data_IF_188542510127
#
_entry.id   IF_188542510127
#
_cell.length_a   1.000
_cell.length_b   1.000
_cell.length_c   1.000
_cell.angle_alpha   90.00
_cell.angle_beta   90.00
_cell.angle_gamma   90.00
#
_symmetry.space_group_name_H-M   'P 1'
#
loop_
_entity.id
_entity.type
_entity.pdbx_description
1 polymer ?
#
# COMPACT_ATOMS: atom_id res chain seq x y z
N UNK A 1 -5.35 -10.03 -15.40
CA UNK A 1 -4.61 -10.72 -16.54
C UNK A 1 -3.79 -11.18 -16.26
N UNK A 2 -2.67 -11.73 -17.52
CA UNK A 2 -2.08 -12.93 -17.48
C UNK A 2 -0.88 -12.82 -17.13
N UNK A 3 -0.29 -13.49 -16.46
CA UNK A 3 0.95 -14.32 -15.38
C UNK A 3 2.15 -13.80 -16.68
N UNK A 4 1.86 -13.39 -17.48
CA UNK A 4 2.51 -13.17 -18.43
C UNK A 4 2.64 -11.76 -18.83
N UNK A 5 2.03 -10.76 -18.18
CA UNK A 5 1.80 -9.30 -17.89
C UNK A 5 2.71 -9.00 -16.63
N UNK A 6 2.70 -9.91 -15.52
CA UNK A 6 3.38 -9.63 -14.52
C UNK A 6 4.97 -10.20 -14.78
N UNK A 7 5.07 -11.01 -15.38
CA UNK A 7 6.57 -11.13 -15.78
C UNK A 7 7.03 -10.50 -16.53
N UNK A 8 6.36 -9.71 -17.79
CA UNK A 8 7.03 -8.98 -18.31
C UNK A 8 7.85 -7.21 -17.93
N UNK A 9 6.24 -6.98 -16.73
CA UNK A 9 6.69 -6.10 -15.72
C UNK A 9 7.77 -6.12 -14.91
N UNK A 10 8.28 -7.52 -14.74
CA UNK A 10 9.39 -7.80 -13.93
C UNK A 10 10.99 -7.80 -14.23
N UNK A 11 10.35 -7.27 -15.48
CA UNK A 11 11.68 -7.45 -16.97
C UNK A 11 12.14 -6.79 -16.67
N UNK A 12 10.62 -5.57 -17.55
CA UNK A 12 11.17 -3.91 -17.06
C UNK A 12 10.90 -3.13 -16.26
N UNK A 13 11.01 -3.75 -15.05
CA UNK A 13 11.25 -2.70 -13.44
C UNK A 13 11.69 -3.22 -13.08
N UNK A 14 12.88 -3.71 -13.71
CA UNK A 14 14.44 -5.03 -12.59
C UNK A 14 14.58 -4.07 -10.88
N UNK A 15 13.71 -4.69 -9.85
CA UNK A 15 14.56 -4.03 -8.95
C UNK A 15 13.20 -3.61 -7.73
N UNK A 16 12.18 -4.25 -8.46
CA UNK A 16 10.76 -3.24 -7.94
C UNK A 16 10.60 -3.92 -6.74
N UNK A 17 9.68 -5.26 -7.53
CA UNK A 17 9.52 -6.80 -6.99
C UNK A 17 9.59 -7.87 -7.88
N UNK A 18 9.62 -8.96 -7.51
CA UNK A 18 9.69 -10.32 -7.73
C UNK A 18 8.28 -10.63 -8.21
N UNK A 19 8.73 -11.76 -9.25
CA UNK A 19 7.46 -12.44 -10.02
C UNK A 19 5.94 -12.77 -8.82
N UNK A 20 7.20 -13.57 -7.70
CA UNK A 20 6.11 -13.83 -6.53
C UNK A 20 5.44 -12.81 -5.70
N UNK A 21 6.16 -11.71 -5.57
CA UNK A 21 5.59 -10.29 -5.10
C UNK A 21 4.75 -9.85 -5.23
N UNK A 22 4.65 -9.48 -6.86
CA UNK A 22 3.25 -9.07 -7.63
C UNK A 22 2.10 -9.91 -8.13
N UNK A 23 2.53 -11.67 -7.87
CA UNK A 23 1.59 -12.23 -8.07
C UNK A 23 0.88 -12.95 -6.92
N UNK A 24 1.49 -12.75 -5.20
CA UNK A 24 0.72 -12.49 -4.30
C UNK A 24 -0.29 -11.63 -3.84
N UNK A 25 -0.09 -10.15 -4.18
CA UNK A 25 -0.59 -9.20 -4.16
C UNK A 25 -1.91 -9.40 -5.48
N UNK A 26 -1.88 -9.21 -6.93
CA UNK A 26 -2.34 -9.48 -7.54
C UNK A 26 -3.49 -10.66 -7.56
N UNK A 27 -3.45 -11.78 -7.28
CA UNK A 27 -4.37 -13.30 -7.14
C UNK A 27 -5.32 -12.76 -5.84
N UNK A 28 -4.92 -11.99 -4.98
CA UNK A 28 -5.78 -11.30 -3.90
C UNK A 28 -6.64 -10.14 -4.44
N UNK A 29 -6.36 -9.54 -5.41
CA UNK A 29 -6.46 -7.92 -6.07
C UNK A 29 -7.69 -9.02 -7.05
N UNK A 30 -7.18 -9.42 -7.31
CA UNK A 30 -8.35 -10.54 -8.25
C UNK A 30 -9.74 -10.95 -8.09
N UNK A 31 -9.87 -11.42 -6.79
CA UNK A 31 -10.79 -12.16 -5.82
C UNK A 31 -11.38 -11.44 -5.54
N UNK A 32 -11.31 -9.68 -5.44
CA UNK A 32 -11.67 -8.67 -4.46
C UNK A 32 -12.48 -7.85 -5.37
N UNK A 33 -11.64 -7.96 -6.79
CA UNK A 33 -12.52 -6.88 -7.62
C UNK A 33 -13.50 -7.27 -8.12
N UNK A 34 -14.50 -6.29 -8.36
CA UNK A 34 -14.32 -4.81 -8.19
C UNK A 34 -13.82 -4.21 -6.72
N UNK A 35 -13.16 -3.74 -6.29
CA UNK A 35 -13.13 -3.40 -5.21
C UNK A 35 -12.60 -1.81 -4.61
N UNK A 36 -12.67 -0.91 -3.71
CA UNK A 36 -12.12 -0.01 -2.96
C UNK A 36 -10.66 -0.48 -2.80
N UNK A 37 -9.55 -0.20 -3.80
CA UNK A 37 -8.47 -0.09 -3.72
C UNK A 37 -7.72 1.28 -3.35
N UNK A 38 -6.42 1.00 -2.30
CA UNK A 38 -5.70 2.02 -2.22
C UNK A 38 -4.16 1.80 -2.21
N UNK A 39 -3.38 2.64 -2.89
CA UNK A 39 -1.90 1.90 -2.93
C UNK A 39 -1.36 3.46 -2.30
N UNK A 40 -0.60 3.43 -1.25
CA UNK A 40 0.72 4.11 -0.82
C UNK A 40 1.67 3.89 -1.92
N UNK A 41 1.98 4.93 -2.66
CA UNK A 41 2.75 4.72 -3.83
C UNK A 41 2.48 4.66 -5.19
N UNK A 42 2.65 5.39 -6.06
CA UNK A 42 2.69 5.03 -8.14
C UNK A 42 4.05 4.70 -8.51
N UNK A 43 3.98 3.98 -9.52
CA UNK A 43 5.00 3.28 -10.13
C UNK A 43 4.88 2.72 -11.68
N UNK A 44 5.48 2.00 -12.21
CA UNK A 44 5.74 1.27 -13.50
C UNK A 44 4.03 -0.08 -13.66
N UNK A 45 3.89 -0.37 -12.00
CA UNK A 45 2.75 -1.45 -11.71
C UNK A 45 1.63 -0.08 -11.98
N UNK A 46 1.01 0.84 -12.01
CA UNK A 46 0.12 1.48 -11.43
C UNK A 46 -0.97 0.99 -12.67
N UNK A 47 -0.74 0.52 -13.82
CA UNK A 47 -1.44 0.34 -14.58
C UNK A 47 -2.03 -1.56 -14.31
N UNK A 48 -1.00 -2.42 -13.43
CA UNK A 48 -1.66 -3.54 -13.13
C UNK A 48 -2.58 -3.62 -11.92
N UNK A 49 -2.12 -2.91 -11.40
CA UNK A 49 -3.22 -2.16 -10.51
C UNK A 49 -4.47 -1.99 -11.01
N UNK A 50 -4.61 -0.95 -11.71
CA UNK A 50 -5.96 -0.56 -12.52
C UNK A 50 -6.69 -1.53 -13.02
N UNK A 51 -6.08 -2.53 -13.77
CA UNK A 51 -6.53 -3.61 -15.05
C UNK A 51 -6.59 -4.74 -13.86
N UNK A 52 -6.30 -5.44 -12.72
CA UNK A 52 -7.04 -6.04 -11.96
C UNK A 52 -8.13 -5.68 -10.95
N UNK A 53 -8.27 -4.46 -10.88
CA UNK A 53 -9.19 -4.14 -10.05
C UNK A 53 -10.20 -3.10 -11.30
N UNK A 54 -10.43 -3.65 -12.03
CA UNK A 54 -11.01 -3.01 -13.29
C UNK A 54 -12.74 -3.14 -13.02
N UNK A 55 -13.53 -1.54 -12.91
CA UNK A 55 -14.24 -1.50 -12.49
C UNK A 55 -15.06 -1.04 -10.72
N UNK A 56 -13.46 -1.27 -10.20
CA UNK A 56 -13.74 -1.28 -8.79
C UNK A 56 -12.54 0.42 -8.25
N UNK A 57 -12.66 1.03 -7.48
CA UNK A 57 -12.09 2.20 -7.25
C UNK A 57 -10.79 2.03 -6.70
N UNK A 58 -9.53 2.69 -7.30
CA UNK A 58 -8.63 2.38 -7.29
C UNK A 58 -7.46 3.86 -6.77
N UNK A 59 -7.03 4.20 -5.82
CA UNK A 59 -6.56 5.59 -4.75
C UNK A 59 -4.89 5.21 -5.32
N UNK A 60 -4.44 6.26 -5.36
CA UNK A 60 -3.05 6.11 -5.33
C UNK A 60 -2.53 7.47 -4.54
N UNK A 61 -1.68 7.39 -3.30
CA UNK A 61 -0.99 8.36 -2.60
C UNK A 61 0.36 8.49 -3.12
N UNK A 62 1.24 9.83 -3.32
CA UNK A 62 2.43 9.68 -3.73
C UNK A 62 3.12 10.82 -3.41
N UNK A 63 4.66 11.24 -2.80
CA UNK A 63 4.91 12.16 -2.05
C UNK A 63 5.64 12.70 -3.09
N UNK A 64 6.24 12.24 -4.64
CA UNK A 64 7.03 12.99 -5.68
C UNK A 64 6.37 12.96 -6.71
N UNK A 65 6.71 14.53 -6.83
CA UNK A 65 5.32 15.48 -7.74
C UNK A 65 6.06 14.52 -9.37
N UNK A 66 6.99 14.26 -9.34
CA UNK A 66 7.22 14.35 -10.91
C UNK A 66 6.58 12.65 -10.91
N UNK A 67 6.56 11.90 -10.12
CA UNK A 67 5.68 10.41 -10.28
C UNK A 67 4.23 10.36 -10.29
N UNK A 68 4.04 11.48 -9.51
CA UNK A 68 2.30 12.10 -9.44
C UNK A 68 1.62 11.89 -10.96
N UNK A 69 2.56 13.57 -11.22
CA UNK A 69 2.24 14.23 -12.80
C UNK A 69 2.59 12.41 -13.53
N UNK A 70 3.62 11.96 -13.71
CA UNK A 70 3.65 11.01 -14.75
C UNK A 70 2.74 9.59 -14.94
N UNK A 71 2.12 9.39 -13.40
CA UNK A 71 0.96 8.68 -13.26
C UNK A 71 -0.82 9.60 -13.76
N UNK A 72 -0.28 10.35 -13.00
CA UNK A 72 -1.92 11.00 -14.10
C UNK A 72 -1.77 11.66 -15.24
N UNK A 73 -0.68 11.58 -16.36
CA UNK A 73 -0.47 12.27 -17.43
C UNK A 73 -0.35 11.11 -18.42
N UNK A 74 0.23 9.41 -18.02
CA UNK A 74 0.79 8.46 -18.57
C UNK A 74 -0.35 7.03 -18.29
N UNK A 75 -0.90 7.46 -17.43
CA UNK A 75 -1.96 5.81 -16.83
C UNK A 75 -3.44 6.53 -16.86
N UNK A 76 -4.40 6.21 -17.59
CA UNK A 76 -5.50 6.32 -17.75
C UNK A 76 -6.61 6.48 -16.64
N UNK A 77 -7.33 6.97 -15.99
CA UNK A 77 -7.75 6.03 -14.79
C UNK A 77 -7.47 6.41 -13.77
N UNK A 78 -5.91 6.42 -13.29
CA UNK A 78 -5.25 7.06 -12.24
C UNK A 78 -5.81 7.99 -11.43
N UNK A 79 -6.38 8.09 -10.29
CA UNK A 79 -6.77 8.66 -8.96
C UNK A 79 -5.81 8.89 -8.36
N UNK A 80 -5.01 10.10 -8.35
CA UNK A 80 -3.25 10.67 -7.80
C UNK A 80 -3.99 11.67 -6.84
N UNK A 81 -3.08 10.99 -5.52
CA UNK A 81 -2.97 12.56 -4.22
C UNK A 81 -2.00 12.10 -3.99
N UNK A 82 -1.45 14.02 -3.96
CA UNK A 82 -0.15 14.60 -3.24
C UNK A 82 -0.31 14.12 -1.86
N UNK A 83 0.65 13.68 -1.02
CA UNK A 83 0.60 13.27 0.09
C UNK A 83 2.34 13.51 1.18
N UNK A 84 2.37 13.83 1.69
CA UNK A 84 4.21 14.01 2.53
C UNK A 84 3.99 13.09 3.84
N UNK A 85 4.90 12.22 4.06
CA UNK A 85 5.71 11.38 5.01
C UNK A 85 6.26 12.18 5.19
N UNK A 86 7.13 13.19 5.98
CA UNK A 86 7.82 13.63 6.63
C UNK A 86 8.27 13.01 7.95
N UNK A 87 8.56 11.25 7.75
CA UNK A 87 9.40 10.91 8.92
C UNK A 87 10.62 10.49 8.50
N UNK A 88 11.67 9.96 9.31
CA UNK A 88 12.73 9.39 8.39
C UNK A 88 13.03 8.25 9.57
N UNK A 89 13.34 7.02 8.58
CA UNK A 89 13.75 5.36 9.17
C UNK A 89 14.25 5.68 10.53
N UNK A 90 15.64 6.67 11.25
CA UNK A 90 16.31 7.03 12.09
C UNK A 90 15.37 7.32 13.24
N UNK A 91 14.44 7.75 13.12
CA UNK A 91 13.09 8.11 13.88
C UNK A 91 12.44 7.28 14.22
N UNK A 92 12.71 5.88 14.12
CA UNK A 92 11.62 4.53 14.62
C UNK A 92 11.53 4.37 15.67
N UNK A 93 12.97 4.61 16.55
CA UNK A 93 12.49 4.69 18.01
C UNK A 93 11.91 5.45 18.50
N UNK A 94 11.92 7.00 18.28
CA UNK A 94 10.83 8.04 18.75
C UNK A 94 9.48 7.47 18.30
N UNK A 95 9.21 7.27 17.12
CA UNK A 95 7.90 7.12 16.52
C UNK A 95 7.10 5.77 17.06
N UNK A 96 7.68 4.97 18.09
CA UNK A 96 7.37 3.82 18.26
C UNK A 96 6.83 4.45 20.43
N UNK A 97 7.33 5.70 20.18
CA UNK A 97 6.82 5.96 21.35
C UNK A 97 5.22 7.06 21.55
N UNK A 98 5.35 7.48 20.37
CA UNK A 98 4.64 8.60 19.84
C UNK A 98 3.94 8.08 18.56
N UNK A 99 3.07 7.59 18.58
CA UNK A 99 2.48 6.59 17.45
C UNK A 99 1.49 7.56 16.55
N UNK A 100 0.67 8.29 17.49
CA UNK A 100 -0.43 9.73 16.82
C UNK A 100 0.19 10.31 16.17
N UNK A 101 1.53 10.64 15.79
CA UNK A 101 1.95 11.11 15.14
C UNK A 101 2.95 10.42 13.31
N UNK A 102 2.28 9.31 13.25
CA UNK A 102 2.45 8.78 12.42
C UNK A 102 0.90 8.86 11.41
N UNK A 103 0.50 9.41 11.87
CA UNK A 103 -1.12 9.81 11.23
C UNK A 103 -0.68 10.92 10.42
N UNK A 104 -1.16 10.27 9.05
CA UNK A 104 -1.09 10.97 7.99
C UNK A 104 -2.57 12.25 7.65
N UNK A 105 -2.14 13.49 8.32
CA UNK A 105 -3.19 14.73 8.72
C UNK A 105 -3.13 15.12 7.51
N UNK A 106 -4.49 15.50 6.94
CA UNK A 106 -4.86 16.23 5.66
C UNK A 106 -5.28 15.55 4.65
N UNK A 107 -5.47 14.12 5.05
CA UNK A 107 -6.36 13.06 3.48
C UNK A 107 -7.17 14.02 3.02
N UNK A 108 -7.51 13.93 2.05
CA UNK A 108 -9.09 14.47 1.39
C UNK A 108 -9.78 12.86 1.81
N UNK A 109 -11.31 13.87 1.92
CA UNK A 109 -12.33 13.00 2.81
C UNK A 109 -12.62 12.27 1.98
N UNK A 110 -12.36 12.10 0.21
CA UNK A 110 -12.58 11.05 -0.38
C UNK A 110 -11.43 10.11 -0.19
N UNK A 111 -10.67 10.18 0.51
CA UNK A 111 -9.52 8.89 0.72
C UNK A 111 -10.06 8.85 2.03
N UNK A 112 -10.37 9.40 3.35
CA UNK A 112 -10.30 9.03 4.92
C UNK A 112 -11.88 8.68 4.92
N UNK A 113 -12.89 8.68 4.25
CA UNK A 113 -13.90 8.40 4.62
C UNK A 113 -14.45 7.14 4.10
N UNK A 114 -13.59 6.35 3.34
CA UNK A 114 -13.84 4.99 2.09
C UNK A 114 -13.49 3.80 3.17
N UNK A 115 -14.47 2.98 3.22
CA UNK A 115 -13.84 1.77 3.73
C UNK A 115 -12.86 1.16 2.66
N UNK A 116 -11.90 0.95 2.81
CA UNK A 116 -10.94 0.32 1.62
C UNK A 116 -10.88 -1.53 2.48
N UNK A 117 -11.17 -2.27 0.88
CA UNK A 117 -11.49 -3.46 0.95
C UNK A 117 -9.73 -4.54 0.72
N UNK A 118 -8.97 -3.23 0.06
CA UNK A 118 -7.70 -3.85 0.13
C UNK A 118 -6.57 -2.31 0.16
N UNK A 119 -5.46 -2.37 0.76
CA UNK A 119 -4.36 -1.82 1.00
C UNK A 119 -2.99 -2.09 0.74
N UNK A 120 -2.61 -1.38 -0.72
CA UNK A 120 -1.08 -1.72 -0.60
C UNK A 120 0.06 -0.38 -0.32
N UNK A 121 0.92 -1.01 0.66
CA UNK A 121 1.29 0.15 1.07
C UNK A 121 3.15 0.05 0.67
N UNK A 122 3.27 0.55 -0.59
CA UNK A 122 4.69 0.40 -1.72
C UNK A 122 5.67 1.85 -1.62
N UNK A 123 4.94 2.87 -0.79
CA UNK A 123 5.58 4.69 -0.72
C UNK A 123 5.91 4.85 0.98
N UNK A 124 6.81 5.52 1.26
CA UNK A 124 7.73 6.22 0.40
C UNK A 124 8.92 5.22 0.09
N UNK A 125 9.69 4.96 -0.87
CA UNK A 125 10.93 4.34 -1.60
C UNK A 125 11.72 3.80 -0.16
N UNK A 126 12.04 4.63 0.93
CA UNK A 126 13.01 4.47 1.87
C UNK A 126 14.02 3.89 2.03
N UNK A 127 14.69 3.58 0.85
CA UNK A 127 16.57 2.92 0.88
C UNK A 127 17.40 3.15 1.23
N UNK A 128 17.31 4.73 2.18
CA UNK A 128 18.22 4.80 3.53
C UNK A 128 17.64 5.72 4.80
N UNK A 129 18.48 4.76 5.87
CA UNK A 129 18.03 5.29 6.78
C UNK A 129 17.67 6.75 7.35
N UNK A 130 17.93 8.01 6.67
CA UNK A 130 17.97 9.16 6.68
C UNK A 130 16.35 9.88 5.67
N UNK A 131 16.54 8.69 5.14
CA UNK A 131 14.89 8.92 4.30
C UNK A 131 13.70 8.56 4.88
N UNK A 132 12.74 8.85 4.60
CA UNK A 132 11.20 8.62 4.56
C UNK A 132 11.03 6.84 4.48
N UNK A 133 10.39 6.24 5.79
CA UNK A 133 10.20 4.81 5.85
C UNK A 133 8.63 4.57 5.88
N UNK A 134 7.88 3.44 5.34
CA UNK A 134 6.80 3.04 5.64
C UNK A 134 5.91 3.33 6.95
N UNK A 135 6.79 3.44 8.05
CA UNK A 135 6.18 3.83 9.60
C UNK A 135 5.03 4.67 9.10
N UNK A 136 4.57 5.42 8.59
CA UNK A 136 3.47 6.60 8.13
C UNK A 136 2.33 5.57 7.96
N UNK A 137 2.58 5.05 6.45
CA UNK A 137 1.71 4.40 5.37
C UNK A 137 1.40 3.64 6.47
N UNK A 138 2.12 2.77 6.93
CA UNK A 138 1.77 1.46 7.46
C UNK A 138 0.48 1.79 8.89
N UNK A 139 1.08 2.73 9.91
CA UNK A 139 0.40 3.15 10.69
C UNK A 139 -0.99 3.75 9.94
N UNK A 140 -0.69 4.58 9.13
CA UNK A 140 -2.48 5.39 7.96
C UNK A 140 -3.18 3.96 7.34
N UNK A 141 -2.57 3.18 6.99
CA UNK A 141 -3.41 1.91 6.54
C UNK A 141 -3.41 0.90 7.61
N UNK A 142 -3.18 1.42 8.93
CA UNK A 142 -4.11 0.24 9.99
C UNK A 142 -4.77 1.13 10.21
N UNK A 143 -5.65 2.39 10.31
CA UNK A 143 -6.38 3.05 10.41
C UNK A 143 -7.38 3.12 9.66
N UNK A 144 -7.24 3.40 8.84
CA UNK A 144 -7.88 3.11 7.66
C UNK A 144 -8.59 1.29 7.08
N UNK A 145 -7.94 0.92 7.41
CA UNK A 145 -8.48 -1.21 6.81
C UNK A 145 -9.24 -1.18 8.19
N UNK A 146 -9.27 -0.48 8.89
CA UNK A 146 -10.23 -1.30 10.30
C UNK A 146 -11.48 -0.49 10.33
N UNK A 147 -11.53 0.85 9.68
CA UNK A 147 -12.79 1.38 9.05
C UNK A 147 -13.83 0.66 8.29
N UNK A 148 -14.89 0.61 8.44
CA UNK A 148 -16.23 0.07 8.23
C UNK A 148 -17.51 0.81 8.00
N UNK A 149 -17.91 0.89 6.80
CA UNK A 149 -19.33 1.17 6.92
C UNK A 149 -20.23 0.21 7.38
N UNK A 150 -21.59 1.04 7.99
CA UNK A 150 -22.36 0.06 9.15
C UNK A 150 -22.85 -1.27 8.22
N UNK A 151 -22.84 -1.13 6.77
CA UNK A 151 -23.65 -1.88 6.11
C UNK A 151 -22.43 -2.88 5.75
N UNK A 152 -21.08 -3.08 6.04
CA UNK A 152 -20.43 -3.72 5.78
C UNK A 152 -19.70 -4.90 7.00
N UNK A 153 -20.49 -5.27 7.94
CA UNK A 153 -20.03 -5.71 9.33
C UNK A 153 -20.24 -7.27 8.67
N UNK A 154 -20.74 -7.71 7.24
CA UNK A 154 -20.21 -9.08 7.33
C UNK A 154 -19.20 -9.00 5.80
N UNK A 155 -18.72 -7.88 5.81
CA UNK A 155 -17.41 -8.42 4.80
C UNK A 155 -15.98 -8.71 5.31
N UNK A 156 -15.58 -9.62 4.77
CA UNK A 156 -14.24 -10.14 5.36
C UNK A 156 -12.76 -8.78 5.51
N UNK A 157 -12.80 -8.67 6.48
CA UNK A 157 -11.83 -7.62 6.93
C UNK A 157 -10.81 -6.95 5.98
N UNK A 158 -10.22 -6.10 5.81
CA UNK A 158 -9.68 -5.32 4.81
C UNK A 158 -7.96 -5.83 4.47
N UNK A 159 -7.52 -6.19 3.42
CA UNK A 159 -6.23 -6.98 2.94
C UNK A 159 -5.33 -6.19 2.86
N UNK A 160 -3.74 -5.89 3.62
CA UNK A 160 -3.10 -4.57 3.99
C UNK A 160 -1.75 -5.62 3.45
N UNK A 161 -1.52 -5.31 2.38
CA UNK A 161 0.03 -5.28 2.13
C UNK A 161 1.21 -4.23 2.48
N UNK A 162 2.00 -4.89 2.56
CA UNK A 162 3.75 -4.13 2.72
C UNK A 162 4.65 -4.71 2.19
N UNK A 163 5.42 -3.63 1.34
CA UNK A 163 6.47 -4.10 0.51
C UNK A 163 7.70 -3.99 1.80
N UNK A 164 8.72 -4.84 1.28
CA UNK A 164 10.05 -4.30 2.03
C UNK A 164 10.26 -4.90 3.55
N UNK A 165 9.41 -5.48 3.63
CA UNK A 165 9.67 -6.22 5.10
C UNK A 165 10.78 -6.82 5.41
N UNK A 166 11.31 -6.58 4.72
CA UNK A 166 13.01 -7.42 4.99
C UNK A 166 13.96 -6.18 5.67
N UNK A 167 13.46 -4.94 5.87
CA UNK A 167 14.21 -3.66 6.45
C UNK A 167 13.17 -3.91 7.95
N UNK A 168 14.30 -3.47 8.79
CA UNK A 168 13.67 -3.65 10.18
C UNK A 168 12.42 -2.68 10.62
N UNK A 169 12.80 -1.66 9.94
CA UNK A 169 11.36 -0.85 10.61
C UNK A 169 10.06 -0.92 9.87
N UNK A 170 10.00 -1.24 8.70
CA UNK A 170 8.94 -1.63 8.06
C UNK A 170 8.37 -3.12 8.49
N UNK A 171 8.83 -3.96 9.24
CA UNK A 171 8.96 -5.03 9.80
C UNK A 171 8.62 -4.85 11.13
N UNK A 172 8.57 -4.03 11.74
CA UNK A 172 8.05 -3.80 13.26
C UNK A 172 7.12 -3.21 13.45
N UNK A 173 6.91 -1.95 12.63
CA UNK A 173 5.76 -1.22 12.40
C UNK A 173 4.78 -2.11 11.78
N UNK A 174 4.73 -3.34 10.57
CA UNK A 174 3.64 -3.67 10.19
C UNK A 174 3.38 -4.79 11.29
N UNK A 175 4.32 -5.46 11.89
CA UNK A 175 4.12 -6.46 12.93
C UNK A 175 2.74 -5.99 14.47
N UNK A 176 3.53 -4.38 14.66
CA UNK A 176 2.62 -3.93 15.63
C UNK A 176 1.21 -3.15 15.21
N UNK A 177 1.38 -2.60 14.07
CA UNK A 177 0.03 -1.57 13.72
C UNK A 177 -0.82 -2.37 13.20
N UNK A 178 -0.36 -3.72 12.46
CA UNK A 178 -1.66 -4.40 11.66
C UNK A 178 -1.56 -6.11 12.46
N UNK A 179 -0.73 -6.17 13.28
CA UNK A 179 -0.66 -7.32 14.03
C UNK A 179 -0.45 -8.54 13.58
N UNK A 180 1.21 -9.06 14.13
CA UNK A 180 2.18 -10.29 13.46
C UNK A 180 0.73 -11.54 13.37
N UNK A 181 -0.28 -11.63 14.34
CA UNK A 181 -1.11 -12.70 14.52
C UNK A 181 -2.13 -12.50 13.39
N UNK A 182 -2.09 -11.43 12.70
CA UNK A 182 -3.06 -11.33 11.32
C UNK A 182 -1.97 -11.43 10.35
N UNK A 183 -0.59 -12.02 10.03
CA UNK A 183 0.10 -12.19 9.05
C UNK A 183 -0.94 -13.10 8.42
N UNK A 184 -1.08 -13.59 7.30
CA UNK A 184 -1.75 -14.57 6.54
C UNK A 184 -0.57 -15.01 5.34
N UNK A 185 0.19 -14.13 4.79
CA UNK A 185 1.72 -14.79 3.78
C UNK A 185 2.72 -13.43 3.83
N UNK A 186 3.27 -14.29 3.45
CA UNK A 186 4.58 -13.49 2.49
C UNK A 186 5.14 -14.09 1.48
N UNK A 187 5.89 -13.26 0.91
CA UNK A 187 6.37 -13.22 -0.94
C UNK A 187 7.60 -12.49 -0.57
N UNK A 188 8.44 -13.08 -0.35
CA UNK A 188 9.91 -12.41 -0.62
C UNK A 188 9.96 -11.67 0.91
N UNK A 189 9.75 -10.01 -0.07
CA UNK A 189 9.92 -8.96 1.17
C UNK A 189 8.51 -8.19 1.49
N UNK A 190 7.20 -9.09 0.52
CA UNK A 190 6.13 -8.71 0.17
C UNK A 190 4.86 -9.17 1.81
N UNK A 191 4.33 -8.69 2.68
CA UNK A 191 3.97 -9.36 3.73
C UNK A 191 2.63 -9.11 3.46
N UNK A 192 1.63 -10.35 3.84
CA UNK A 192 -0.18 -10.11 3.76
C UNK A 192 -0.53 -9.84 4.97
N UNK A 193 -1.30 -9.19 5.31
CA UNK A 193 -2.02 -9.37 6.88
C UNK A 193 -3.88 -8.73 6.35
N UNK A 194 -4.78 -9.42 7.02
CA UNK A 194 -6.07 -9.37 7.05
C UNK A 194 -6.21 -8.62 8.43
N UNK A 195 -7.33 -7.23 8.36
CA UNK A 195 -8.04 -6.86 9.43
C UNK A 195 -9.16 -7.22 9.35
N UNK A 196 -9.61 -8.01 10.10
CA UNK A 196 -10.58 -8.58 10.28
C UNK A 196 -10.99 -9.30 11.48
#
# INVERSE_FOLDING_TARGET
MSDEAIRALVRENPGQATYDEYKLVHDVLERRAPCNLLVFGVGRDTSLWLDANRGGRSVFLEDVAEWAAFARDAVPGAEVYDVRYGTLRVFWPIFKRFEERLWMSGLPADVDDVAWDMILVDAPRGTRWYRPGRMKSIYTASVLGRRRRVVDQDRDGADVFVHDCHRRVEREASDRFLGAERLVAQAGTMRHYRLG
#
